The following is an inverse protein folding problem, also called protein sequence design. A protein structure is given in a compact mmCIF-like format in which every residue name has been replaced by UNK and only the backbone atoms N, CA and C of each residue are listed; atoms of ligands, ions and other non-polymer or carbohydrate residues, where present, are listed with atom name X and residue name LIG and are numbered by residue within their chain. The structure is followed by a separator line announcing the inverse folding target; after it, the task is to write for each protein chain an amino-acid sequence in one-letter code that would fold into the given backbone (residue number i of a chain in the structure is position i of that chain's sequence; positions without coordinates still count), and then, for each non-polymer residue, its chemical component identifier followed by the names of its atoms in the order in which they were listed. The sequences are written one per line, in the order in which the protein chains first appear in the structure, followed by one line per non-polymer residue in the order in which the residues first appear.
data_IF_527600908560
#
_entry.id   IF_527600908560
#
_cell.length_a   1.000
_cell.length_b   1.000
_cell.length_c   1.000
_cell.angle_alpha   90.00
_cell.angle_beta   90.00
_cell.angle_gamma   90.00
#
_symmetry.space_group_name_H-M   'P 1'
#
loop_
_entity.id
_entity.type
_entity.pdbx_description
1 polymer ?
#
# COMPACT_ATOMS: atom_id res chain seq x y z
N UNK A 1 -12.28 -1.09 -14.01
CA UNK A 1 -11.00 -0.20 -13.80
C UNK A 1 -10.46 -0.83 -12.53
N UNK A 2 -9.24 -1.53 -12.39
CA UNK A 2 -8.81 -1.25 -10.99
C UNK A 2 -7.44 0.09 -10.79
N UNK A 3 -7.35 0.50 -9.43
CA UNK A 3 -6.32 1.22 -8.56
C UNK A 3 -5.88 0.05 -8.03
N UNK A 4 -4.19 -0.14 -8.32
CA UNK A 4 -3.28 -0.67 -7.61
C UNK A 4 -2.86 0.28 -7.22
N UNK A 5 -2.43 0.46 -5.70
CA UNK A 5 -1.37 1.51 -5.05
C UNK A 5 -0.97 0.96 -3.71
N UNK A 6 0.60 1.99 -3.26
CA UNK A 6 1.07 1.27 -2.20
C UNK A 6 1.49 2.54 -1.70
N UNK A 7 2.29 2.53 -0.30
CA UNK A 7 2.80 3.80 0.68
C UNK A 7 3.77 3.51 1.27
N UNK A 8 5.05 4.41 1.47
CA UNK A 8 5.93 4.87 2.48
C UNK A 8 5.52 5.26 3.09
N UNK A 9 6.10 5.10 4.25
CA UNK A 9 5.64 6.23 6.02
C UNK A 9 6.83 6.28 6.57
N UNK A 10 6.57 7.56 7.18
CA UNK A 10 7.70 7.95 8.55
C UNK A 10 7.42 6.72 9.65
N UNK A 11 6.61 5.59 9.51
CA UNK A 11 6.01 4.98 10.71
C UNK A 11 4.80 4.03 10.48
N UNK A 12 4.41 2.77 11.28
CA UNK A 12 3.23 2.21 11.25
C UNK A 12 2.13 2.62 11.50
N UNK A 13 0.60 2.69 10.54
CA UNK A 13 -0.72 3.15 10.66
C UNK A 13 -0.99 2.52 12.26
N UNK A 14 -1.82 3.16 12.71
CA UNK A 14 -2.02 2.75 14.31
C UNK A 14 -3.67 2.99 14.20
N UNK A 15 -4.34 1.79 14.01
CA UNK A 15 -5.99 1.56 13.34
C UNK A 15 -6.67 1.88 14.63
N UNK A 16 -6.19 1.93 15.68
CA UNK A 16 -7.53 1.99 17.00
C UNK A 16 -7.49 3.69 16.83
N UNK A 17 -6.63 4.46 16.46
CA UNK A 17 -6.69 5.78 16.46
C UNK A 17 -7.20 6.09 15.29
N UNK A 18 -8.30 7.76 15.17
CA UNK A 18 -8.98 7.99 14.21
C UNK A 18 -7.72 8.86 13.20
N UNK A 19 -7.86 9.22 11.84
CA UNK A 19 -7.31 9.19 10.83
C UNK A 19 -6.83 10.59 10.91
N UNK A 20 -7.63 11.36 11.95
CA UNK A 20 -7.12 12.67 11.92
C UNK A 20 -6.40 12.88 13.01
N UNK A 21 -5.88 11.98 14.14
CA UNK A 21 -5.06 11.95 15.30
C UNK A 21 -3.43 12.37 14.39
N UNK A 22 -2.94 13.61 14.82
CA UNK A 22 -1.58 13.99 14.61
C UNK A 22 -0.43 12.94 14.92
N UNK A 23 -0.93 11.96 15.72
CA UNK A 23 0.47 11.18 15.49
C UNK A 23 0.55 10.16 14.82
N UNK A 24 -0.78 9.94 13.64
CA UNK A 24 -0.48 9.13 12.66
C UNK A 24 0.55 9.65 11.70
N UNK A 25 1.46 8.55 11.40
CA UNK A 25 2.28 8.53 9.82
C UNK A 25 2.22 9.67 9.06
N UNK A 26 3.45 9.85 8.56
CA UNK A 26 3.20 10.70 7.26
C UNK A 26 3.67 9.74 6.57
N UNK A 27 3.03 10.48 4.92
CA UNK A 27 3.27 9.91 3.58
C UNK A 27 4.48 10.51 2.98
N UNK A 28 5.43 9.51 2.88
CA UNK A 28 6.61 9.41 2.43
C UNK A 28 6.73 9.51 0.88
N UNK A 29 6.52 8.03 0.54
CA UNK A 29 6.20 7.76 -0.90
C UNK A 29 4.64 7.51 -1.36
N UNK A 30 4.06 7.64 -2.60
CA UNK A 30 2.91 7.09 -2.92
C UNK A 30 3.23 6.84 -4.39
N UNK A 31 2.88 5.51 -4.94
CA UNK A 31 2.55 4.89 -5.97
C UNK A 31 1.55 4.33 -6.44
N UNK A 32 1.08 4.43 -7.49
CA UNK A 32 -0.36 3.83 -8.11
C UNK A 32 0.14 3.15 -9.74
N UNK A 33 -1.06 2.62 -10.04
CA UNK A 33 -1.62 2.40 -11.26
C UNK A 33 -2.84 1.89 -11.35
N UNK A 34 -3.59 2.70 -12.46
CA UNK A 34 -4.88 2.13 -13.55
C UNK A 34 -4.33 1.04 -13.72
N UNK A 35 -5.20 -0.03 -14.00
CA UNK A 35 -5.45 -1.14 -14.97
C UNK A 35 -6.94 -1.00 -15.15
N UNK A 36 -6.99 -1.51 -16.83
CA UNK A 36 -8.50 -2.37 -17.44
C UNK A 36 -8.65 -3.68 -16.63
N UNK A 37 -9.61 -4.35 -16.90
CA UNK A 37 -9.66 -5.77 -16.48
C UNK A 37 -9.07 -6.79 -17.17
N UNK A 38 -8.15 -6.68 -17.67
CA UNK A 38 -6.96 -7.22 -18.80
C UNK A 38 -5.69 -7.45 -18.33
N UNK A 39 -5.74 -6.77 -17.39
CA UNK A 39 -4.41 -5.90 -16.91
C UNK A 39 -3.84 -5.33 -17.36
N UNK A 40 -4.14 -4.76 -18.49
CA UNK A 40 -3.18 -3.32 -18.86
C UNK A 40 -3.05 -2.10 -18.24
N UNK A 41 -2.04 -2.02 -17.54
CA UNK A 41 -2.06 -0.41 -17.34
C UNK A 41 -2.41 0.35 -18.48
N UNK A 42 -2.99 1.51 -17.74
CA UNK A 42 -3.62 2.83 -19.09
C UNK A 42 -2.91 3.75 -17.96
N UNK A 43 -2.80 4.07 -16.59
CA UNK A 43 -2.11 5.12 -16.47
C UNK A 43 -1.37 4.67 -15.05
N UNK A 44 0.02 5.47 -14.29
CA UNK A 44 0.59 5.44 -13.63
C UNK A 44 1.03 6.50 -13.06
N UNK A 45 2.10 6.72 -11.30
CA UNK A 45 2.56 7.35 -11.30
C UNK A 45 3.24 6.66 -9.94
N UNK A 46 4.58 7.47 -9.41
CA UNK A 46 5.62 7.22 -8.12
C UNK A 46 5.98 8.37 -8.00
N UNK A 47 6.01 8.64 -6.74
CA UNK A 47 6.20 10.21 -6.30
C UNK A 47 6.42 10.29 -4.97
N UNK A 48 7.94 10.41 -4.40
CA UNK A 48 8.65 10.99 -3.17
C UNK A 48 7.43 12.05 -2.88
N UNK A 49 7.95 12.12 -1.45
CA UNK A 49 6.77 13.05 -0.70
C UNK A 49 7.73 13.83 0.42
N UNK A 50 8.27 15.14 0.16
CA UNK A 50 8.02 15.82 1.50
C UNK A 50 7.20 16.21 2.28
N UNK A 51 7.21 15.15 3.38
CA UNK A 51 5.76 15.93 4.11
C UNK A 51 6.08 17.34 4.41
N UNK A 52 7.16 18.21 4.76
CA UNK A 52 7.42 19.23 5.29
C UNK A 52 6.82 20.15 4.00
N UNK A 53 6.80 20.06 3.22
CA UNK A 53 6.01 21.07 1.93
C UNK A 53 4.27 21.17 2.22
N UNK A 54 3.94 20.48 3.07
CA UNK A 54 2.45 20.39 3.71
C UNK A 54 2.38 20.36 5.00
N UNK A 55 2.85 20.42 5.61
CA UNK A 55 3.06 20.11 7.41
C UNK A 55 2.96 21.40 8.14
N UNK A 56 2.63 21.70 9.08
CA UNK A 56 2.69 22.78 9.94
C UNK A 56 3.97 22.38 11.00
N UNK A 57 3.90 21.87 10.74
CA UNK A 57 5.25 20.99 12.26
C UNK A 57 6.46 20.48 11.35
N UNK A 58 7.64 20.77 11.95
CA UNK A 58 8.63 19.85 11.57
C UNK A 58 8.53 18.26 11.52
N UNK A 59 8.62 17.77 10.66
CA UNK A 59 8.21 16.32 10.10
C UNK A 59 9.50 15.71 9.60
N UNK A 60 10.44 14.62 10.62
CA UNK A 60 11.19 13.95 10.65
C UNK A 60 11.17 12.12 9.96
N UNK A 61 12.01 12.04 8.96
CA UNK A 61 11.82 10.54 8.53
C UNK A 61 12.65 9.63 9.61
N UNK A 62 11.96 8.65 10.50
CA UNK A 62 13.21 7.76 11.36
C UNK A 62 14.04 7.25 10.49
N UNK A 63 15.37 6.76 11.13
CA UNK A 63 16.36 6.05 10.48
C UNK A 63 15.74 4.54 10.01
N UNK A 64 15.07 4.27 11.17
CA UNK A 64 14.36 3.10 11.09
C UNK A 64 13.13 2.68 10.12
N UNK A 65 13.01 3.93 9.68
CA UNK A 65 11.54 3.89 8.16
C UNK A 65 12.35 3.67 6.99
N UNK A 66 13.60 5.02 6.85
CA UNK A 66 14.91 5.08 5.59
C UNK A 66 15.74 3.91 5.92
N UNK A 67 15.50 3.49 6.61
CA UNK A 67 16.09 1.57 6.81
C UNK A 67 15.33 0.55 5.86
N UNK A 68 13.98 0.57 5.73
CA UNK A 68 13.20 0.20 5.00
C UNK A 68 12.98 0.35 3.81
N UNK A 69 12.70 1.56 3.41
CA UNK A 69 12.24 1.97 2.20
C UNK A 69 12.77 2.91 1.46
N UNK A 70 14.37 3.35 1.95
CA UNK A 70 15.21 3.95 1.60
C UNK A 70 15.11 5.17 1.08
N UNK A 71 14.53 6.22 1.83
CA UNK A 71 14.16 7.47 1.22
C UNK A 71 14.36 8.15 2.30
N UNK A 72 15.18 9.32 2.52
CA UNK A 72 16.17 9.53 4.05
C UNK A 72 15.34 11.51 3.69
N UNK A 73 15.49 11.84 4.82
CA UNK A 73 14.68 13.33 4.81
C UNK A 73 15.60 13.80 3.63
N UNK A 74 16.77 13.92 3.97
CA UNK A 74 17.64 14.91 2.11
C UNK A 74 16.56 14.19 0.94
N UNK A 75 16.70 12.77 0.56
CA UNK A 75 15.96 12.29 -0.58
C UNK A 75 14.56 13.07 -0.72
N UNK A 76 13.87 13.02 0.54
CA UNK A 76 12.32 13.57 0.62
C UNK A 76 12.45 15.05 0.28
N UNK A 77 13.40 16.00 1.30
CA UNK A 77 13.33 17.45 0.67
C UNK A 77 14.04 17.67 -0.69
N UNK A 78 14.80 16.85 -1.35
CA UNK A 78 15.57 16.95 -2.90
C UNK A 78 14.83 16.76 -4.24
N UNK A 79 13.89 15.69 -3.59
CA UNK A 79 13.48 15.37 -5.06
C UNK A 79 11.51 14.86 -4.44
N UNK A 80 11.11 15.27 -3.42
CA UNK A 80 9.90 15.34 -2.96
C UNK A 80 8.87 16.53 -3.57
N UNK A 81 7.86 16.10 -3.55
CA UNK A 81 6.44 16.93 -3.76
C UNK A 81 5.73 17.09 -2.49
N UNK A 82 4.78 17.95 -2.84
CA UNK A 82 3.83 18.22 -1.27
C UNK A 82 3.14 16.79 -1.09
N UNK A 83 2.76 16.43 -0.29
CA UNK A 83 1.56 15.56 -0.07
C UNK A 83 0.10 15.55 -0.55
N UNK A 84 -0.07 17.31 -0.34
CA UNK A 84 -1.25 17.84 -0.99
C UNK A 84 -1.31 17.42 -2.94
N UNK A 85 -0.45 17.34 -3.56
CA UNK A 85 -0.05 17.03 -4.71
C UNK A 85 -0.29 15.75 -5.11
N UNK A 86 0.62 14.89 -4.24
CA UNK A 86 0.41 13.78 -4.59
C UNK A 86 -1.20 13.63 -4.36
N UNK A 87 -1.93 13.53 -3.55
CA UNK A 87 -3.43 13.50 -3.05
C UNK A 87 -4.07 14.17 -4.36
N UNK A 88 -3.72 15.03 -4.48
CA UNK A 88 -4.18 15.31 -5.84
C UNK A 88 -4.46 14.41 -7.42
N UNK A 89 -3.45 14.34 -7.38
CA UNK A 89 -2.94 13.66 -8.42
C UNK A 89 -4.02 12.15 -8.11
N UNK A 90 -3.93 11.39 -7.05
CA UNK A 90 -4.68 10.12 -5.92
C UNK A 90 -6.06 10.29 -6.30
N UNK A 91 -6.47 11.36 -6.21
CA UNK A 91 -7.94 11.95 -6.19
C UNK A 91 -8.54 11.25 -8.00
N UNK A 92 -7.48 12.13 -9.47
CA UNK A 92 -7.94 11.59 -10.41
C UNK A 92 -7.98 10.26 -10.54
N UNK A 93 -6.76 9.32 -9.94
CA UNK A 93 -6.90 7.48 -10.25
C UNK A 93 -8.35 7.04 -9.20
N UNK A 94 -8.17 7.82 -8.25
CA UNK A 94 -9.01 7.11 -7.57
C UNK A 94 -10.82 7.29 -7.93
N UNK A 95 -10.94 8.58 -8.73
CA UNK A 95 -12.46 8.86 -9.39
C UNK A 95 -12.63 7.92 -10.74
N UNK A 96 -11.30 7.54 -11.38
CA UNK A 96 -11.51 6.48 -12.16
C UNK A 96 -12.13 5.39 -12.27
N UNK A 97 -11.41 4.68 -11.18
CA UNK A 97 -11.47 3.43 -10.55
C UNK A 97 -12.72 2.66 -10.00
N UNK A 98 -12.86 1.74 -10.36
CA UNK A 98 -14.11 1.00 -9.75
C UNK A 98 -13.39 -0.34 -8.48
N UNK A 99 -12.55 -0.43 -8.64
CA UNK A 99 -12.07 -1.46 -7.18
C UNK A 99 -10.80 -0.97 -7.44
N UNK A 100 -10.31 -0.76 -5.68
CA UNK A 100 -9.07 -0.43 -5.14
C UNK A 100 -8.35 -1.57 -4.24
N UNK A 101 -6.91 -1.94 -4.99
CA UNK A 101 -6.41 -3.07 -4.22
C UNK A 101 -5.18 -2.92 -4.03
N UNK A 102 -4.59 -3.02 -3.27
CA UNK A 102 -3.54 -3.03 -2.48
C UNK A 102 -2.69 -4.19 -1.55
N UNK A 103 -1.71 -4.85 -0.98
CA UNK A 103 -1.29 -5.67 -0.31
C UNK A 103 -1.11 -5.05 0.85
N UNK A 104 -2.25 -5.66 2.16
CA UNK A 104 -2.29 -5.39 3.15
C UNK A 104 -3.23 -3.57 2.96
N UNK A 105 -4.06 -3.58 2.35
CA UNK A 105 -4.74 -2.65 1.85
C UNK A 105 -5.47 -2.15 2.95
N UNK A 106 -5.78 -2.46 4.60
CA UNK A 106 -6.20 -1.75 5.61
C UNK A 106 -4.81 -0.71 6.05
N UNK A 107 -4.04 -0.78 5.74
CA UNK A 107 -2.77 -0.04 5.91
C UNK A 107 -3.09 0.98 4.92
N UNK A 108 -2.63 0.84 3.59
CA UNK A 108 -2.05 1.99 2.99
C UNK A 108 -3.58 3.16 2.23
N UNK A 109 -4.74 2.16 2.59
CA UNK A 109 -5.67 3.04 2.75
C UNK A 109 -5.78 4.13 3.73
N UNK A 110 -5.66 3.31 4.85
CA UNK A 110 -5.69 4.12 6.42
C UNK A 110 -4.41 5.54 6.12
N UNK A 111 -3.34 5.21 5.81
CA UNK A 111 -2.47 6.34 5.25
C UNK A 111 -3.20 7.12 4.05
N UNK A 112 -3.51 6.92 3.33
CA UNK A 112 -4.18 8.02 2.36
C UNK A 112 -5.06 8.97 2.86
N UNK A 113 -5.74 7.96 3.61
CA UNK A 113 -7.11 8.40 4.44
C UNK A 113 -6.59 9.41 5.61
N UNK A 114 -5.36 9.17 6.16
CA UNK A 114 -4.56 10.37 6.99
C UNK A 114 -4.01 11.63 6.44
N UNK A 115 -3.64 11.33 5.17
CA UNK A 115 -3.26 12.55 4.35
C UNK A 115 -4.01 13.45 3.45
N UNK A 116 -5.42 12.54 3.04
CA UNK A 116 -6.68 13.71 3.34
C UNK A 116 -6.94 14.24 4.38
N UNK A 117 -7.23 13.71 5.60
CA UNK A 117 -7.68 14.38 6.54
C UNK A 117 -6.79 15.27 7.10
N UNK A 118 -5.27 15.22 6.94
CA UNK A 118 -4.66 16.78 7.10
C UNK A 118 -4.55 17.79 5.97
N UNK A 119 -4.97 17.35 4.60
CA UNK A 119 -5.01 18.16 3.80
C UNK A 119 -6.20 18.75 3.75
N UNK A 120 -7.35 18.63 4.27
CA UNK A 120 -8.44 18.99 4.00
C UNK A 120 -9.73 19.37 5.66
N UNK A 121 -8.17 18.99 6.23
CA UNK A 121 -8.84 19.40 8.18
C UNK A 121 -10.16 18.36 8.31
N UNK A 122 -10.58 17.13 7.64
CA UNK A 122 -11.65 16.66 7.34
C UNK A 122 -11.57 14.95 7.23
N UNK A 123 -12.12 14.50 7.89
CA UNK A 123 -11.90 12.85 7.52
C UNK A 123 -13.18 12.41 6.44
N UNK A 124 -12.80 11.64 5.38
CA UNK A 124 -12.93 11.62 3.99
C UNK A 124 -12.53 10.15 3.95
N UNK A 125 -13.55 9.53 3.99
CA UNK A 125 -13.11 7.63 4.16
C UNK A 125 -12.88 7.33 2.45
N UNK A 126 -12.08 6.21 1.96
CA UNK A 126 -12.16 5.88 0.85
C UNK A 126 -13.37 4.90 0.65
N UNK A 127 -14.61 4.96 -0.35
CA UNK A 127 -15.69 3.99 0.08
C UNK A 127 -15.90 2.91 -1.47
N UNK A 128 -14.73 3.45 -2.07
CA UNK A 128 -15.09 2.01 -3.23
C UNK A 128 -14.70 0.40 -2.92
N UNK A 129 -14.93 -0.54 -3.58
CA UNK A 129 -14.83 -2.09 -3.04
C UNK A 129 -12.79 -2.07 -3.08
N UNK A 130 -13.08 -3.07 -2.09
CA UNK A 130 -11.37 -3.26 -2.25
C UNK A 130 -11.45 -4.45 -2.16
N UNK A 131 -10.05 -4.86 -2.74
CA UNK A 131 -9.40 -6.28 -2.52
C UNK A 131 -8.00 -5.97 -1.65
N UNK A 132 -7.68 -7.09 -1.16
CA UNK A 132 -6.66 -7.35 -0.39
C UNK A 132 -6.23 -8.35 -1.03
N UNK A 133 -4.76 -8.14 -1.59
CA UNK A 133 -3.78 -9.28 -2.07
C UNK A 133 -3.56 -10.38 -0.57
N UNK A 134 -2.81 -9.34 0.44
CA UNK A 134 -2.70 -10.58 1.25
C UNK A 134 -3.56 -11.39 1.71
N UNK A 135 -5.00 -10.94 2.28
CA UNK A 135 -6.29 -11.74 2.43
C UNK A 135 -6.37 -12.69 1.56
N UNK A 136 -6.26 -12.75 0.44
CA UNK A 136 -6.51 -13.60 -0.61
C UNK A 136 -5.98 -14.73 -0.96
N UNK A 137 -4.00 -13.70 -0.83
CA UNK A 137 -3.09 -15.24 -1.13
C UNK A 137 -3.29 -15.81 0.46
N UNK A 138 -2.99 -15.40 1.65
CA UNK A 138 -3.30 -16.23 2.93
C UNK A 138 -4.07 -17.56 2.44
N UNK A 139 -5.24 -17.55 2.11
CA UNK A 139 -5.79 -18.83 1.66
C UNK A 139 -5.44 -19.97 0.89
N UNK A 140 -4.58 -18.94 -0.16
CA UNK A 140 -3.99 -20.46 -1.01
C UNK A 140 -2.77 -20.83 -0.51
N UNK A 141 -1.92 -19.84 0.38
CA UNK A 141 -0.32 -19.97 0.62
C UNK A 141 -0.73 -21.03 1.89
N UNK A 142 -1.59 -20.81 2.71
CA UNK A 142 -1.56 -21.57 3.90
C UNK A 142 -0.03 -21.55 5.01
N UNK A 143 0.07 -20.48 5.01
CA UNK A 143 1.75 -20.21 5.98
C UNK A 143 1.62 -20.65 7.11
N UNK A 144 2.08 -21.33 7.86
CA UNK A 144 1.97 -21.76 9.13
C UNK A 144 2.38 -20.88 9.83
N UNK A 145 1.34 -20.54 11.60
CA UNK A 145 1.84 -19.26 12.05
C UNK A 145 3.19 -19.60 12.57
N UNK A 146 3.39 -18.28 13.03
CA UNK A 146 5.25 -18.05 13.17
C UNK A 146 5.22 -18.26 15.03
N UNK A 147 6.41 -18.94 15.40
CA UNK A 147 6.49 -19.06 16.85
C UNK A 147 6.04 -18.29 17.54
N UNK A 148 6.13 -16.49 17.14
CA UNK A 148 6.11 -14.88 17.71
C UNK A 148 4.31 -14.96 18.13
N UNK A 149 3.37 -15.74 17.10
CA UNK A 149 1.86 -15.95 16.82
C UNK A 149 1.58 -16.96 17.60
N UNK A 150 2.14 -18.08 18.09
CA UNK A 150 1.96 -19.60 18.33
C UNK A 150 2.18 -18.85 19.88
N UNK A 151 2.96 -17.90 20.57
CA UNK A 151 3.38 -17.51 21.71
C UNK A 151 2.46 -16.61 22.18
N UNK A 152 1.61 -16.01 21.19
CA UNK A 152 0.80 -14.30 21.58
C UNK A 152 -0.51 -15.54 21.05
N UNK A 153 -0.86 -16.67 21.37
CA UNK A 153 -2.54 -17.23 21.57
C UNK A 153 -2.98 -17.56 19.86
N UNK A 154 -2.37 -16.99 18.96
CA UNK A 154 -2.73 -16.89 17.57
C UNK A 154 -2.60 -18.30 16.62
N UNK A 155 -2.93 -19.09 16.15
CA UNK A 155 -2.75 -20.31 15.69
C UNK A 155 -3.07 -20.49 14.17
N UNK A 156 -3.86 -19.60 13.70
CA UNK A 156 -4.24 -19.22 12.61
C UNK A 156 -3.14 -18.71 11.81
N UNK A 157 -3.11 -19.69 10.15
CA UNK A 157 -2.14 -18.98 8.98
C UNK A 157 -1.81 -17.47 9.54
N UNK A 158 -0.29 -17.34 9.16
CA UNK A 158 0.16 -16.02 9.27
C UNK A 158 -0.14 -15.84 7.78
N UNK A 159 -0.16 -14.30 7.72
CA UNK A 159 -0.41 -13.45 6.09
C UNK A 159 0.58 -13.27 5.85
N UNK A 160 0.59 -14.09 4.59
CA UNK A 160 1.84 -13.41 3.54
C UNK A 160 2.55 -11.96 3.51
N UNK A 161 3.76 -12.12 3.63
CA UNK A 161 4.18 -11.02 2.78
C UNK A 161 4.20 -11.05 1.17
N UNK A 162 4.27 -9.68 0.57
CA UNK A 162 4.04 -9.46 -0.85
C UNK A 162 5.45 -10.36 -1.42
N UNK A 163 7.05 -10.34 -1.24
CA UNK A 163 7.83 -11.12 -1.35
C UNK A 163 7.29 -12.61 -1.32
N UNK A 164 6.98 -13.13 -0.43
CA UNK A 164 6.47 -14.82 0.09
C UNK A 164 5.08 -14.98 -1.49
N UNK A 165 4.48 -14.15 -1.43
CA UNK A 165 3.33 -14.57 -2.94
C UNK A 165 4.32 -14.34 -3.89
N UNK A 166 4.78 -13.61 -3.93
CA UNK A 166 5.61 -13.57 -5.42
C UNK A 166 6.57 -14.76 -5.74
N UNK A 167 7.51 -15.10 -4.81
CA UNK A 167 8.13 -16.51 -4.52
C UNK A 167 7.20 -17.84 -5.16
N UNK A 168 5.93 -17.64 -4.15
CA UNK A 168 5.24 -18.58 -4.42
C UNK A 168 4.44 -18.94 -5.80
N UNK A 169 3.91 -17.96 -6.30
CA UNK A 169 3.64 -17.79 -7.35
C UNK A 169 3.83 -17.78 -8.67
N UNK A 170 5.39 -17.09 -8.57
CA UNK A 170 5.98 -17.04 -10.21
C UNK A 170 7.29 -18.17 -9.72
N UNK A 171 7.82 -18.24 -8.72
CA UNK A 171 9.28 -18.41 -8.03
C UNK A 171 10.22 -17.40 -8.50
N UNK A 172 9.71 -16.28 -8.19
CA UNK A 172 11.00 -15.11 -8.34
C UNK A 172 10.89 -14.60 -6.82
N UNK A 173 12.19 -13.74 -6.99
CA UNK A 173 12.34 -13.06 -6.00
C UNK A 173 11.57 -11.48 -6.14
N UNK A 174 11.78 -10.94 -5.30
CA UNK A 174 11.11 -9.27 -4.89
C UNK A 174 12.12 -8.57 -5.14
N UNK A 175 13.01 -8.09 -6.09
CA UNK A 175 13.73 -6.69 -6.37
C UNK A 175 13.19 -5.82 -5.86
N UNK A 176 13.79 -4.96 -5.24
CA UNK A 176 13.70 -3.66 -4.79
C UNK A 176 12.09 -3.39 -3.97
N UNK A 177 11.89 -4.45 -3.20
CA UNK A 177 11.05 -4.60 -2.14
C UNK A 177 10.82 -3.37 -1.51
N UNK A 178 10.05 -3.14 -1.07
CA UNK A 178 9.36 -1.86 -0.28
C UNK A 178 10.26 -0.31 -0.99
N UNK A 179 10.15 -0.73 -2.38
CA UNK A 179 9.78 0.96 -3.50
C UNK A 179 8.50 0.95 -3.55
N UNK A 180 7.73 1.90 -3.65
CA UNK A 180 6.42 1.75 -3.78
C UNK A 180 5.90 1.41 -5.33
N UNK A 181 6.41 1.76 -5.95
CA UNK A 181 6.29 1.17 -7.34
C UNK A 181 6.68 -0.32 -7.74
N UNK A 182 7.37 -0.80 -7.33
CA UNK A 182 7.91 -2.10 -7.13
C UNK A 182 6.90 -2.76 -6.68
N UNK A 183 6.81 -3.09 -5.54
CA UNK A 183 5.21 -3.38 -4.40
C UNK A 183 4.09 -3.05 -5.18
N UNK A 184 3.86 -1.96 -5.91
CA UNK A 184 2.33 -1.96 -6.99
C UNK A 184 2.91 -2.73 -7.92
N UNK A 185 3.63 -3.13 -8.60
CA UNK A 185 3.67 -3.90 -9.83
C UNK A 185 3.63 -5.54 -9.38
N UNK A 186 4.12 -5.80 -8.42
CA UNK A 186 4.36 -7.02 -7.64
C UNK A 186 2.87 -7.29 -7.26
N UNK A 187 2.19 -6.82 -6.69
CA UNK A 187 0.93 -6.72 -6.01
C UNK A 187 -0.26 -6.74 -7.07
N UNK A 188 -0.09 -6.17 -8.17
CA UNK A 188 -1.00 -6.03 -9.23
C UNK A 188 -1.22 -8.11 -10.30
N UNK A 189 0.47 -7.75 -10.03
CA UNK A 189 0.79 -9.33 -10.67
C UNK A 189 -0.06 -10.63 -9.67
N UNK A 190 0.29 -10.22 -8.50
CA UNK A 190 -0.47 -11.57 -7.05
C UNK A 190 -1.55 -11.51 -7.63
N UNK A 191 -2.61 -10.29 -7.69
CA UNK A 191 -3.97 -10.33 -7.98
C UNK A 191 -4.39 -10.58 -9.44
N UNK A 192 -4.17 -10.33 -10.55
CA UNK A 192 -4.30 -11.26 -11.42
C UNK A 192 -4.02 -12.85 -11.70
N UNK A 193 -2.54 -13.22 -10.70
CA UNK A 193 -2.56 -14.91 -10.82
C UNK A 193 -3.86 -15.38 -9.87
N UNK A 194 -4.22 -14.51 -8.14
CA UNK A 194 -5.72 -15.27 -7.60
C UNK A 194 -6.84 -15.17 -8.21
N UNK A 195 -6.91 -14.20 -8.88
CA UNK A 195 -7.83 -14.22 -10.28
C UNK A 195 -8.61 -15.42 -11.26
N UNK A 196 -7.16 -16.05 -11.58
CA UNK A 196 -6.73 -16.34 -12.25
C UNK A 196 -7.57 -18.53 -11.75
N UNK A 197 -7.07 -18.11 -10.50
CA UNK A 197 -6.82 -19.28 -9.96
C UNK A 197 -8.20 -19.68 -9.31
N UNK A 198 -9.28 -18.46 -8.89
CA UNK A 198 -10.31 -18.30 -8.48
C UNK A 198 -11.44 -18.80 -9.78
N UNK A 199 -11.33 -18.43 -10.47
CA UNK A 199 -11.77 -18.03 -11.86
C UNK A 199 -11.61 -20.08 -12.65
N UNK A 200 -11.37 -20.32 -11.98
CA UNK A 200 -10.59 -22.03 -12.78
C UNK A 200 -11.83 -22.60 -11.72
N UNK A 201 -11.62 -22.49 -10.57
CA UNK A 201 -12.53 -23.52 -9.37
C UNK A 201 -13.87 -23.04 -9.51
N UNK A 202 -14.43 -22.13 -10.05
CA UNK A 202 -15.76 -21.69 -10.47
C UNK A 202 -16.26 -22.31 -11.73
N UNK A 203 -15.73 -22.69 -12.27
CA UNK A 203 -15.83 -23.49 -13.77
C UNK A 203 -15.79 -25.20 -14.01
N UNK A 204 -15.00 -26.17 -12.75
CA UNK A 204 -14.67 -27.47 -12.04
C UNK A 204 -16.35 -28.04 -11.48
#
# INVERSE_FOLDING_TARGET
VILFFDTETTGLFTSSLSVDDPSQPYLVQLAAQLCNDSGRVVAGFSLIIDPNLSSNVDVNIPGAASNVHGITNEIATKFGVSANDAITIFARFYQAADLLCAHNIAFDKGIVEVAIARRYNKIWPLRKPLFCTMLAASKILDLPPTERMLAAGFDKPKPPKLSECVRHFFNEDLDDAHDAMADVVACRRVYFHIKEIIGQHDRS
#
